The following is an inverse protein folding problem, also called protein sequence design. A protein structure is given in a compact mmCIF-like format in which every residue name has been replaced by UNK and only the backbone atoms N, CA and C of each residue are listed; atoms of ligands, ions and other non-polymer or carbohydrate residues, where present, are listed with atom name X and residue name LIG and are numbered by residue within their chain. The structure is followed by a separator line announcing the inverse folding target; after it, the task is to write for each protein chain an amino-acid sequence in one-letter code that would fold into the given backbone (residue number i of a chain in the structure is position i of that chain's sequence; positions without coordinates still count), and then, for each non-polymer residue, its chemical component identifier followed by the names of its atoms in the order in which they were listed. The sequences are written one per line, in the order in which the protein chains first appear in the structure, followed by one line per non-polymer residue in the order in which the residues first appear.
data_IF_235659545308
#
_entry.id   IF_235659545308
#
_cell.length_a   1.000
_cell.length_b   1.000
_cell.length_c   1.000
_cell.angle_alpha   90.00
_cell.angle_beta   90.00
_cell.angle_gamma   90.00
#
_symmetry.space_group_name_H-M   'P 1'
#
loop_
_entity.id
_entity.type
_entity.pdbx_description
1 polymer ?
#
# COMPACT_ATOMS: atom_id res chain seq x y z
N UNK A 1 17.74 -1.89 -10.00
CA UNK A 1 16.68 -2.01 -10.14
C UNK A 1 16.02 -2.95 -8.90
N UNK A 2 16.85 -4.25 -8.55
CA UNK A 2 16.70 -5.27 -7.63
C UNK A 2 16.99 -4.38 -6.40
N UNK A 3 17.96 -3.98 -6.11
CA UNK A 3 18.20 -3.06 -5.25
C UNK A 3 17.45 -2.43 -4.44
N UNK A 4 16.93 -1.43 -5.54
CA UNK A 4 15.97 -0.72 -5.34
C UNK A 4 14.68 -0.65 -5.42
N UNK A 5 14.54 -2.02 -5.74
CA UNK A 5 13.01 -2.53 -4.98
C UNK A 5 13.13 -3.04 -3.75
N UNK A 6 14.63 -3.44 -2.82
CA UNK A 6 14.80 -4.25 -1.87
C UNK A 6 14.66 -3.09 -1.03
N UNK A 7 15.31 -1.79 -1.52
CA UNK A 7 15.58 -0.16 -0.62
C UNK A 7 14.14 -0.08 0.14
N UNK A 8 12.99 -0.09 -1.47
CA UNK A 8 12.10 0.39 -1.11
C UNK A 8 10.67 -0.29 -0.29
N UNK A 9 11.00 -1.28 -0.42
CA UNK A 9 10.09 -2.49 0.49
C UNK A 9 10.50 -2.46 2.36
N UNK A 10 12.07 -2.13 2.23
CA UNK A 10 12.27 -2.41 3.89
C UNK A 10 11.61 -0.86 4.17
N UNK A 11 11.70 0.44 3.51
CA UNK A 11 11.65 1.79 3.97
C UNK A 11 9.96 1.87 3.96
N UNK A 12 9.25 1.19 3.02
CA UNK A 12 7.87 0.79 3.47
C UNK A 12 7.38 0.14 4.54
N UNK A 13 7.88 -0.96 4.83
CA UNK A 13 7.58 -1.68 6.24
C UNK A 13 7.98 -1.03 7.36
N UNK A 14 9.19 -0.61 6.98
CA UNK A 14 9.34 0.79 8.37
C UNK A 14 8.21 1.72 8.91
N UNK A 15 7.98 2.04 7.66
CA UNK A 15 7.00 3.06 7.98
C UNK A 15 5.50 2.72 8.22
N UNK A 16 5.19 1.51 7.24
CA UNK A 16 3.94 1.01 8.06
C UNK A 16 3.92 0.84 9.46
N UNK A 17 4.93 -0.05 10.01
CA UNK A 17 4.55 -0.47 11.50
C UNK A 17 5.06 1.29 12.43
N UNK A 18 5.71 2.37 12.08
CA UNK A 18 5.89 3.11 12.70
C UNK A 18 4.04 4.13 12.88
N UNK A 19 3.54 3.25 11.83
CA UNK A 19 1.76 3.79 11.53
C UNK A 19 1.03 2.95 12.61
N UNK A 20 1.31 2.01 13.07
CA UNK A 20 0.79 0.96 14.00
C UNK A 20 0.54 0.28 12.83
N UNK A 21 0.59 -0.46 11.53
CA UNK A 21 0.20 -1.69 10.76
C UNK A 21 1.08 -3.04 11.06
N UNK A 22 0.12 -3.73 11.43
CA UNK A 22 0.38 -5.53 11.17
C UNK A 22 0.93 -5.90 10.05
N UNK A 23 2.59 -6.05 10.04
CA UNK A 23 3.09 -6.71 8.68
C UNK A 23 3.33 -8.44 8.71
N UNK A 24 2.41 -9.07 8.21
CA UNK A 24 2.64 -10.49 8.22
C UNK A 24 4.08 -10.82 7.48
N UNK A 25 4.77 -11.76 8.57
CA UNK A 25 6.09 -12.26 8.35
C UNK A 25 6.95 -11.31 7.61
N UNK A 26 8.03 -12.09 7.29
CA UNK A 26 9.04 -11.37 6.97
C UNK A 26 9.23 -11.04 5.27
N UNK A 27 8.55 -10.33 5.04
CA UNK A 27 8.05 -9.78 3.49
C UNK A 27 9.36 -9.22 3.59
N UNK A 28 10.46 -8.62 3.54
CA UNK A 28 11.06 -7.84 3.47
C UNK A 28 12.15 -8.56 2.37
N UNK A 29 12.15 -9.90 2.85
CA UNK A 29 12.54 -10.86 1.37
C UNK A 29 11.49 -10.92 -0.25
N UNK A 30 10.96 -10.88 -0.04
CA UNK A 30 9.55 -10.41 -1.33
C UNK A 30 9.64 -9.27 -1.75
N UNK A 31 9.31 -8.85 -3.05
CA UNK A 31 8.79 -8.33 -3.27
C UNK A 31 6.94 -7.37 -3.25
N UNK A 32 6.41 -8.47 -2.34
CA UNK A 32 5.06 -8.17 -1.74
C UNK A 32 5.19 -8.12 -0.46
N UNK A 33 4.19 -7.27 0.42
CA UNK A 33 3.97 -6.55 1.35
C UNK A 33 2.76 -7.12 2.11
N UNK A 34 2.11 -7.92 3.07
CA UNK A 34 1.06 -8.46 3.27
C UNK A 34 0.75 -7.59 4.86
N UNK A 35 -0.13 -6.64 4.85
CA UNK A 35 -0.57 -6.67 5.88
C UNK A 35 -2.01 -6.52 6.72
N UNK A 36 -1.32 -7.06 8.03
CA UNK A 36 -3.20 -7.39 8.79
C UNK A 36 -3.69 -6.35 9.03
N UNK A 37 -5.25 -6.01 8.06
CA UNK A 37 -5.60 -4.76 8.75
C UNK A 37 -6.88 -4.73 10.29
N UNK A 38 -6.77 -5.78 10.49
CA UNK A 38 -7.68 -6.16 11.72
C UNK A 38 -7.45 -5.17 13.07
N UNK A 39 -6.65 -4.63 13.13
CA UNK A 39 -6.22 -3.58 14.08
C UNK A 39 -6.65 -2.43 13.80
N UNK A 40 -6.83 -2.16 12.03
CA UNK A 40 -7.28 -0.92 11.55
C UNK A 40 -9.05 -0.88 11.57
N UNK A 41 -9.41 -1.95 11.93
CA UNK A 41 -11.21 -1.89 11.88
C UNK A 41 -11.47 -1.92 10.58
N UNK A 42 -10.92 -2.49 9.37
CA UNK A 42 -11.35 -2.29 7.80
C UNK A 42 -10.55 -3.93 7.48
N UNK A 43 -12.07 -4.53 6.22
CA UNK A 43 -11.30 -5.36 5.80
C UNK A 43 -10.83 -5.46 4.64
N UNK A 44 -10.00 -6.49 3.95
CA UNK A 44 -9.42 -6.30 2.87
C UNK A 44 -9.90 -5.66 1.68
N UNK A 45 -11.31 -6.58 1.12
CA UNK A 45 -11.97 -6.12 0.52
C UNK A 45 -12.37 -4.19 0.57
N UNK A 46 -12.48 -3.75 1.17
CA UNK A 46 -12.91 -2.32 1.66
C UNK A 46 -11.70 -1.02 1.58
N UNK A 47 -10.71 -1.76 2.12
CA UNK A 47 -9.27 -1.21 1.46
C UNK A 47 -9.15 -1.11 0.19
N UNK A 48 -9.08 -2.45 -0.34
CA UNK A 48 -8.77 -2.72 -1.61
C UNK A 48 -9.58 -1.53 -2.88
N UNK A 49 -11.09 -1.95 -2.34
CA UNK A 49 -12.21 -0.65 -2.84
C UNK A 49 -11.45 0.37 -2.96
N UNK A 50 -11.22 1.22 -1.86
CA UNK A 50 -11.12 2.62 -1.47
C UNK A 50 -9.74 3.21 -2.06
N UNK A 51 -8.55 2.37 -2.10
CA UNK A 51 -7.62 2.57 -2.41
C UNK A 51 -7.14 2.62 -3.71
N UNK A 52 -8.54 1.59 -4.69
CA UNK A 52 -8.45 1.67 -6.71
C UNK A 52 -8.84 2.87 -6.65
N UNK A 53 -10.38 3.32 -5.92
CA UNK A 53 -10.50 4.64 -6.11
C UNK A 53 -9.62 6.02 -5.92
N UNK A 54 -8.25 5.79 -5.62
CA UNK A 54 -6.97 6.64 -5.13
C UNK A 54 -5.96 6.71 -6.02
N UNK A 55 -6.34 5.41 -7.38
CA UNK A 55 -5.21 5.38 -8.17
C UNK A 55 -3.95 4.76 -7.16
N UNK A 56 -4.01 3.46 -6.58
CA UNK A 56 -3.32 2.55 -5.74
C UNK A 56 -3.78 1.63 -6.30
N UNK A 57 -2.73 0.93 -6.68
CA UNK A 57 -2.99 -0.77 -6.87
C UNK A 57 -2.44 -1.71 -5.57
N UNK A 58 -3.18 -2.38 -4.99
CA UNK A 58 -3.21 -3.47 -3.91
C UNK A 58 -4.31 -4.24 -4.00
N UNK A 59 -4.46 -5.76 -3.37
CA UNK A 59 -5.27 -6.69 -3.94
C UNK A 59 -5.66 -7.15 -2.15
N UNK A 60 -6.86 -7.31 -1.50
CA UNK A 60 -7.22 -8.08 -1.03
C UNK A 60 -6.09 -9.59 -0.88
N UNK A 61 -6.03 -9.81 0.38
CA UNK A 61 -5.43 -11.29 0.58
C UNK A 61 -5.38 -11.59 2.36
N UNK A 62 -5.24 -12.96 2.38
CA UNK A 62 -6.06 -13.56 3.49
C UNK A 62 -4.91 -13.85 4.08
N UNK A 63 -5.29 -13.34 5.38
CA UNK A 63 -3.48 -13.62 6.85
C UNK A 63 -3.93 -14.83 7.47
N UNK A 64 -2.64 -15.42 8.16
CA UNK A 64 -3.02 -16.42 8.84
C UNK A 64 -3.87 -16.32 9.54
N UNK A 65 -4.59 -17.77 10.17
CA UNK A 65 -5.71 -17.89 10.81
C UNK A 65 -7.21 -16.47 10.72
N UNK A 66 -7.38 -16.24 9.42
CA UNK A 66 -8.08 -14.94 9.19
C UNK A 66 -9.58 -15.93 9.01
N UNK A 67 -10.24 -15.49 9.95
CA UNK A 67 -11.64 -15.32 10.19
C UNK A 67 -12.85 -15.03 9.23
N UNK A 68 -12.45 -14.21 8.14
CA UNK A 68 -13.16 -13.82 7.19
C UNK A 68 -12.78 -14.99 5.98
N UNK A 69 -13.87 -14.57 5.05
CA UNK A 69 -13.96 -15.50 3.77
C UNK A 69 -13.06 -14.91 2.92
N UNK A 70 -12.57 -15.57 1.65
CA UNK A 70 -11.41 -15.33 0.91
C UNK A 70 -12.00 -14.06 -0.13
N UNK A 71 -13.48 -13.73 -0.28
CA UNK A 71 -14.31 -12.96 -0.99
C UNK A 71 -13.73 -11.26 0.28
N UNK A 72 -13.60 -11.76 1.42
CA UNK A 72 -13.43 -10.54 1.79
C UNK A 72 -12.46 -10.10 2.34
N UNK A 73 -11.40 -10.93 2.93
CA UNK A 73 -9.81 -11.29 3.87
C UNK A 73 -9.79 -10.20 5.11
N UNK A 74 -8.70 -10.32 5.67
CA UNK A 74 -8.60 -9.21 6.57
C UNK A 74 -7.19 -8.60 6.00
N UNK A 75 -6.94 -8.87 5.12
CA UNK A 75 -5.53 -8.02 4.80
C UNK A 75 -5.55 -7.70 3.53
N UNK A 76 -4.24 -6.34 2.94
CA UNK A 76 -4.20 -6.50 1.76
C UNK A 76 -2.74 -6.32 1.40
N UNK A 77 -2.16 -6.35 0.36
CA UNK A 77 -1.26 -6.70 -0.37
C UNK A 77 -0.44 -6.10 -1.32
N UNK A 78 0.22 -5.17 -0.93
CA UNK A 78 1.16 -4.13 -1.88
C UNK A 78 2.44 -4.51 -2.21
N UNK A 79 2.49 -4.48 -3.44
CA UNK A 79 3.88 -4.86 -4.13
C UNK A 79 4.70 -3.48 -4.64
N UNK A 80 6.17 -3.88 -4.22
CA UNK A 80 7.07 -2.24 -4.23
C UNK A 80 7.97 -2.61 -5.87
N UNK A 81 7.64 -3.52 -6.75
CA UNK A 81 8.39 -3.21 -8.14
C UNK A 81 7.67 -2.89 -8.91
N UNK A 82 5.84 -2.41 -8.86
CA UNK A 82 5.29 -1.31 -9.78
C UNK A 82 5.79 0.01 -9.47
N UNK A 83 5.98 0.28 -8.06
CA UNK A 83 6.57 1.89 -7.18
C UNK A 83 7.80 2.35 -7.88
N UNK A 84 8.72 1.19 -7.85
CA UNK A 84 10.33 0.86 -8.13
C UNK A 84 9.68 1.73 -10.10
N UNK A 85 9.64 0.76 -10.60
CA UNK A 85 9.16 0.82 -11.97
C UNK A 85 8.88 2.28 -12.36
N UNK A 86 8.28 3.15 -11.01
CA UNK A 86 8.02 4.29 -12.00
C UNK A 86 9.17 5.11 -11.65
N UNK A 87 9.89 5.02 -10.66
CA UNK A 87 11.27 5.88 -10.82
C UNK A 87 10.92 5.96 -9.30
N UNK A 88 10.22 5.75 -7.97
CA UNK A 88 10.11 5.79 -6.84
C UNK A 88 11.03 5.66 -6.02
N UNK A 89 11.88 6.42 -5.28
CA UNK A 89 13.21 5.56 -4.54
C UNK A 89 12.80 5.04 -2.69
N UNK A 90 13.44 4.99 -2.12
CA UNK A 90 12.94 4.72 -0.60
C UNK A 90 12.38 6.03 0.26
N UNK A 91 13.03 7.44 -0.32
CA UNK A 91 13.29 8.70 0.51
C UNK A 91 11.81 9.13 0.20
N UNK A 92 10.86 8.36 -1.01
CA UNK A 92 9.37 8.61 -0.98
C UNK A 92 8.46 8.06 -0.24
N UNK A 93 9.05 6.42 0.11
CA UNK A 93 8.18 5.75 0.71
C UNK A 93 7.37 5.85 1.81
N UNK A 94 7.89 7.26 2.95
CA UNK A 94 7.36 7.88 3.44
C UNK A 94 6.09 8.57 3.26
N UNK A 95 5.81 9.42 1.94
CA UNK A 95 4.88 10.13 1.19
C UNK A 95 3.56 8.90 0.72
N UNK A 96 4.45 7.38 0.31
CA UNK A 96 3.23 6.74 -0.72
C UNK A 96 2.70 6.10 0.98
N UNK A 97 3.38 5.70 1.88
CA UNK A 97 2.55 4.93 2.98
C UNK A 97 2.20 6.05 3.75
N UNK A 98 2.09 7.22 3.50
CA UNK A 98 0.98 8.37 4.13
C UNK A 98 -0.14 8.60 3.67
N UNK A 99 -0.16 8.45 2.13
CA UNK A 99 -0.85 8.21 1.29
C UNK A 99 -2.03 7.12 1.23
N UNK A 100 -1.41 5.94 1.31
CA UNK A 100 -2.35 4.91 1.43
C UNK A 100 -3.01 4.70 3.23
N UNK A 101 -1.91 5.48 4.24
CA UNK A 101 -2.67 5.24 5.29
C UNK A 101 -4.35 6.18 6.00
N UNK A 102 -4.06 7.63 4.91
CA UNK A 102 -4.89 8.47 4.64
C UNK A 102 -6.67 7.79 4.08
N UNK A 103 -6.15 7.00 2.88
CA UNK A 103 -7.06 6.51 2.28
C UNK A 103 -7.66 5.26 3.36
N UNK A 104 -7.01 4.98 4.38
CA UNK A 104 -7.77 3.47 5.26
C UNK A 104 -8.42 4.50 5.75
N UNK A 105 -8.19 5.47 6.89
CA UNK A 105 -8.27 6.15 7.60
C UNK A 105 -9.81 6.58 7.54
N UNK A 106 -9.64 7.14 5.69
CA UNK A 106 -10.98 7.42 5.18
C UNK A 106 -11.69 7.03 4.38
N UNK A 107 -11.80 5.45 4.76
CA UNK A 107 -12.50 4.97 3.37
C UNK A 107 -13.72 5.08 3.13
N UNK A 108 -14.39 5.58 4.15
CA UNK A 108 -16.05 5.56 3.79
C UNK A 108 -16.61 7.10 3.22
N UNK A 109 -14.80 8.32 3.01
CA UNK A 109 -15.57 9.55 2.93
C UNK A 109 -14.64 9.76 1.37
N UNK A 110 -15.26 9.66 0.86
CA UNK A 110 -15.59 9.87 -0.75
C UNK A 110 -14.34 11.10 -1.26
N UNK A 111 -14.84 12.42 -0.89
CA UNK A 111 -13.70 13.31 -0.43
C UNK A 111 -12.62 13.31 -0.25
N UNK A 112 -12.68 12.58 0.71
CA UNK A 112 -10.89 12.73 1.18
C UNK A 112 -10.12 11.85 0.49
N UNK A 113 -10.65 10.71 -0.31
CA UNK A 113 -10.04 9.52 -0.90
C UNK A 113 -9.86 10.54 -2.54
N UNK A 114 -10.58 11.44 -2.94
CA UNK A 114 -10.38 12.01 -3.81
C UNK A 114 -9.38 12.99 -3.75
N UNK A 115 -8.99 13.53 -2.63
CA UNK A 115 -8.09 14.49 -2.41
C UNK A 115 -6.19 13.69 -2.31
N UNK A 116 -6.86 12.38 -1.74
CA UNK A 116 -5.57 11.28 -1.93
C UNK A 116 -5.28 11.12 -3.53
N UNK A 117 -6.38 10.44 -4.13
CA UNK A 117 -6.01 10.53 -5.23
C UNK A 117 -5.66 11.84 -6.17
N UNK A 118 -5.68 12.86 -6.58
CA UNK A 118 -5.09 13.57 -6.62
C UNK A 118 -3.46 13.89 -6.35
N UNK A 119 -3.43 13.42 -5.43
CA UNK A 119 -2.18 14.17 -4.61
C UNK A 119 -1.28 12.43 -5.56
N UNK A 120 -1.73 11.53 -5.79
CA UNK A 120 -0.95 10.02 -6.29
C UNK A 120 -0.91 10.79 -7.69
N UNK A 121 -2.05 11.43 -8.52
CA UNK A 121 -1.71 11.26 -9.73
C UNK A 121 -0.45 12.71 -10.03
N UNK A 122 -0.65 13.55 -9.12
CA UNK A 122 0.65 14.52 -9.16
C UNK A 122 2.13 14.35 -8.74
N UNK A 123 2.12 13.08 -8.16
CA UNK A 123 3.08 12.55 -7.52
C UNK A 123 3.97 11.47 -8.86
N UNK A 124 2.50 10.68 -9.27
CA UNK A 124 3.00 9.85 -11.04
C UNK A 124 3.36 10.61 -12.26
N UNK A 125 2.96 11.87 -11.58
CA UNK A 125 2.68 12.33 -13.16
C UNK A 125 3.84 12.75 -13.66
N UNK A 126 4.87 12.68 -13.15
CA UNK A 126 6.45 13.15 -13.85
C UNK A 126 7.15 11.61 -13.92
N UNK A 127 6.71 10.69 -13.57
CA UNK A 127 6.98 9.51 -13.25
C UNK A 127 6.76 8.45 -14.16
N UNK A 128 6.85 8.89 -15.62
CA UNK A 128 5.95 7.34 -16.37
C UNK A 128 6.92 6.30 -16.87
N UNK A 129 6.52 5.44 -17.06
CA UNK A 129 7.24 4.18 -17.29
C UNK A 129 8.27 4.31 -18.65
N UNK A 130 8.82 5.45 -19.42
CA UNK A 130 9.31 5.67 -19.89
C UNK A 130 10.23 6.62 -19.65
N UNK A 131 9.86 7.50 -18.59
CA UNK A 131 11.60 8.16 -17.91
C UNK A 131 12.71 7.22 -17.39
N UNK A 132 12.97 5.96 -17.72
CA UNK A 132 14.46 5.64 -17.40
C UNK A 132 14.91 4.86 -18.32
#
# INVERSE_FOLDING_TARGET
YIVQVRQNAKAMAKEFVTRNYDIISDGTDNHMMLIDLRNKNISGKDAEMALVKADITANKNMVPFDDKSPFITSGIRFGTPAITTRGLIENEMTLIVDLIDKVIENHNNDNEIMKVKKRVNELMKDRSLFNY
#
